data_IF_913877011415
#
_entry.id   IF_913877011415
#
_cell.length_a   1.000
_cell.length_b   1.000
_cell.length_c   1.000
_cell.angle_alpha   90.00
_cell.angle_beta   90.00
_cell.angle_gamma   90.00
#
_symmetry.space_group_name_H-M   'P 1'
#
loop_
_entity.id
_entity.type
_entity.pdbx_description
1 polymer ?
#
# COMPACT_ATOMS: atom_id res chain seq x y z
N UNK A 1 -29.02 -30.51 -6.69
CA UNK A 1 -29.77 -29.13 -6.45
C UNK A 1 -30.92 -28.36 -5.56
N UNK A 2 -30.17 -28.48 -4.36
CA UNK A 2 -30.80 -28.18 -3.29
C UNK A 2 -30.25 -26.84 -2.45
N UNK A 3 -28.77 -26.82 -3.06
CA UNK A 3 -27.60 -25.55 -2.47
C UNK A 3 -27.91 -24.18 -2.65
N UNK A 4 -28.87 -23.89 -3.87
CA UNK A 4 -28.77 -22.40 -4.24
C UNK A 4 -29.65 -22.06 -3.29
N UNK A 5 -30.57 -22.03 -2.68
CA UNK A 5 -31.94 -21.37 -2.21
C UNK A 5 -31.40 -20.98 -0.36
N UNK A 6 -30.30 -21.53 0.06
CA UNK A 6 -29.88 -21.21 1.56
C UNK A 6 -29.01 -20.06 1.71
N UNK A 7 -28.33 -19.67 0.23
CA UNK A 7 -27.33 -18.43 -0.36
C UNK A 7 -27.88 -17.55 -0.28
N UNK A 8 -29.25 -17.07 -0.54
CA UNK A 8 -30.14 -15.99 -0.81
C UNK A 8 -30.98 -15.68 0.38
N UNK A 9 -30.96 -16.72 1.48
CA UNK A 9 -31.37 -16.09 2.50
C UNK A 9 -30.86 -15.31 3.64
N UNK A 10 -29.45 -15.59 3.23
CA UNK A 10 -28.34 -15.10 4.00
C UNK A 10 -27.97 -13.35 3.27
N UNK A 11 -28.14 -13.36 2.54
CA UNK A 11 -27.80 -11.64 1.76
C UNK A 11 -28.81 -10.58 2.38
N UNK A 12 -30.13 -11.06 2.86
CA UNK A 12 -31.34 -10.20 2.90
C UNK A 12 -31.06 -9.96 4.71
N UNK A 13 -30.07 -10.37 5.44
CA UNK A 13 -30.14 -10.01 6.87
C UNK A 13 -29.60 -9.08 7.40
N UNK A 14 -28.42 -8.27 6.40
CA UNK A 14 -27.73 -7.57 6.96
C UNK A 14 -27.59 -5.58 7.45
N UNK A 15 -29.19 -5.78 6.92
CA UNK A 15 -29.44 -4.60 7.47
C UNK A 15 -30.45 -3.96 8.44
N UNK A 16 -30.29 -4.64 9.07
CA UNK A 16 -30.71 -4.35 10.54
C UNK A 16 -30.45 -4.76 12.24
N UNK A 17 -29.66 -4.47 12.54
CA UNK A 17 -29.38 -4.79 14.03
C UNK A 17 -29.20 -3.39 14.71
N UNK A 18 -30.65 -3.53 15.16
CA UNK A 18 -30.81 -2.22 16.54
C UNK A 18 -29.84 -2.17 17.28
N UNK A 19 -28.78 -1.51 17.45
CA UNK A 19 -27.84 -0.98 18.60
C UNK A 19 -28.33 -0.65 19.89
N UNK A 20 -28.86 -1.71 20.85
CA UNK A 20 -29.21 -1.07 22.06
C UNK A 20 -27.98 -0.56 22.96
N UNK A 21 -28.18 0.63 23.07
CA UNK A 21 -27.39 1.43 23.96
C UNK A 21 -27.67 1.09 25.47
N UNK A 22 -26.51 0.36 25.89
CA UNK A 22 -26.75 0.07 27.65
C UNK A 22 -25.32 1.09 27.91
N UNK A 23 -26.06 2.07 28.31
CA UNK A 23 -25.36 3.60 29.60
C UNK A 23 -24.82 2.75 30.17
N UNK A 24 -23.01 2.60 30.22
CA UNK A 24 -22.33 2.43 31.31
C UNK A 24 -21.49 3.71 31.82
N UNK A 25 -21.41 3.96 33.14
CA UNK A 25 -20.79 5.00 33.28
C UNK A 25 -19.51 5.59 33.07
N UNK A 26 -18.97 6.25 32.66
CA UNK A 26 -17.82 7.27 32.30
C UNK A 26 -16.87 7.56 33.42
N UNK A 27 -15.91 6.76 33.09
CA UNK A 27 -14.73 6.99 33.80
C UNK A 27 -13.24 7.63 32.90
N UNK A 28 -13.17 8.39 33.91
CA UNK A 28 -11.96 9.44 33.30
C UNK A 28 -10.91 9.11 32.45
N UNK A 29 -10.57 10.44 31.42
CA UNK A 29 -9.47 9.97 30.32
C UNK A 29 -8.08 10.03 31.09
N UNK A 30 -7.73 8.68 30.82
CA UNK A 30 -6.44 8.35 30.74
C UNK A 30 -5.47 8.56 29.24
N UNK A 31 -4.63 9.94 29.31
CA UNK A 31 -4.02 10.46 27.65
C UNK A 31 -3.34 9.33 27.48
N UNK A 32 -2.99 8.04 27.53
CA UNK A 32 -1.60 7.33 27.37
C UNK A 32 -1.75 6.10 26.55
N UNK A 33 -3.20 5.90 25.85
CA UNK A 33 -3.30 5.05 24.92
C UNK A 33 -3.49 5.06 23.50
N UNK A 34 -3.72 6.45 22.88
CA UNK A 34 -3.43 6.92 21.96
C UNK A 34 -1.88 7.50 21.15
N UNK A 35 -1.37 7.66 22.46
CA UNK A 35 0.38 7.71 22.16
C UNK A 35 1.02 6.73 22.01
N UNK A 36 0.51 5.52 22.60
CA UNK A 36 0.80 4.16 22.52
C UNK A 36 0.77 3.76 20.92
N UNK A 37 -0.79 3.47 20.52
CA UNK A 37 -1.41 3.18 19.00
C UNK A 37 -0.67 3.76 17.86
N UNK A 38 -0.23 4.78 18.37
CA UNK A 38 0.64 6.02 17.30
C UNK A 38 1.86 5.31 17.13
N UNK A 39 2.86 5.11 18.15
CA UNK A 39 4.45 4.67 18.25
C UNK A 39 4.11 3.49 17.66
N UNK A 40 3.34 2.50 17.81
CA UNK A 40 3.43 0.92 17.48
C UNK A 40 3.08 1.19 15.95
N UNK A 41 2.18 2.24 15.16
CA UNK A 41 1.71 2.16 13.94
C UNK A 41 3.52 2.62 13.20
N UNK A 42 3.88 3.48 13.80
CA UNK A 42 5.33 4.02 12.98
C UNK A 42 6.26 3.21 13.23
N UNK A 43 6.60 2.25 14.29
CA UNK A 43 7.65 0.99 14.27
C UNK A 43 7.40 0.24 13.28
N UNK A 44 5.74 -0.32 12.81
CA UNK A 44 5.06 -1.10 11.88
C UNK A 44 5.47 -0.83 10.46
N UNK A 45 5.76 0.63 10.43
CA UNK A 45 5.78 1.21 8.90
C UNK A 45 7.35 1.31 8.80
N UNK A 46 8.34 1.50 9.88
CA UNK A 46 9.63 1.60 9.73
C UNK A 46 10.33 0.23 9.11
N UNK A 47 9.74 -0.81 10.03
CA UNK A 47 10.06 -2.59 9.71
C UNK A 47 9.75 -2.85 8.37
N UNK A 48 8.77 -2.54 7.72
CA UNK A 48 8.51 -2.45 6.66
C UNK A 48 8.79 -2.13 5.66
N UNK A 49 9.45 -1.10 5.77
CA UNK A 49 9.85 0.19 4.42
C UNK A 49 11.37 -0.49 4.37
N UNK A 50 12.31 -0.88 5.97
CA UNK A 50 13.91 -1.46 5.82
C UNK A 50 13.92 -3.38 5.44
N UNK A 51 12.97 -3.78 4.98
CA UNK A 51 12.72 -4.85 4.62
C UNK A 51 12.66 -4.55 3.05
N UNK A 52 12.29 -4.07 2.48
CA UNK A 52 11.72 -3.42 0.88
C UNK A 52 13.26 -3.10 0.49
N UNK A 53 14.13 -2.81 1.28
CA UNK A 53 15.15 -2.36 0.25
C UNK A 53 16.54 -3.38 0.39
N UNK A 54 16.49 -4.35 1.32
CA UNK A 54 17.55 -5.46 1.34
C UNK A 54 17.35 -6.56 0.25
N UNK A 55 16.39 -6.70 -0.88
CA UNK A 55 16.21 -7.43 -1.67
C UNK A 55 16.65 -7.79 -3.02
N UNK A 56 18.07 -7.11 -3.10
CA UNK A 56 19.19 -7.19 -3.78
C UNK A 56 19.85 -8.46 -3.88
N UNK A 57 20.67 -8.81 -2.77
CA UNK A 57 21.46 -9.63 -2.57
C UNK A 57 21.62 -10.22 -0.94
N UNK A 58 21.80 -11.60 -0.63
CA UNK A 58 21.26 -12.14 0.44
C UNK A 58 22.83 -12.01 0.71
N UNK A 59 22.88 -11.71 2.06
CA UNK A 59 24.12 -11.55 2.45
C UNK A 59 25.33 -12.50 2.32
N UNK A 60 26.54 -12.51 1.90
CA UNK A 60 27.46 -13.76 1.24
C UNK A 60 27.90 -14.30 2.83
N UNK A 61 28.15 -15.42 2.67
CA UNK A 61 28.07 -16.24 4.56
C UNK A 61 29.56 -15.70 4.18
N UNK A 62 30.13 -15.14 5.85
CA UNK A 62 31.72 -15.59 6.13
C UNK A 62 32.38 -16.68 5.21
N UNK A 63 33.61 -16.41 5.18
CA UNK A 63 34.57 -18.06 4.77
C UNK A 63 34.33 -18.84 6.04
N UNK A 64 33.71 -19.99 5.57
CA UNK A 64 34.31 -20.55 6.47
C UNK A 64 34.64 -22.73 6.47
N UNK A 65 34.84 -23.04 6.95
CA UNK A 65 35.87 -24.48 6.35
C UNK A 65 34.35 -25.55 6.62
N UNK A 66 34.03 -26.49 6.07
CA UNK A 66 32.95 -27.49 5.57
C UNK A 66 33.66 -28.30 6.42
N UNK A 67 33.12 -28.51 7.64
CA UNK A 67 33.85 -30.09 8.25
C UNK A 67 33.41 -31.21 7.84
N UNK A 68 34.28 -32.33 7.82
CA UNK A 68 34.64 -33.35 6.95
C UNK A 68 33.34 -33.78 7.47
N UNK A 69 32.64 -34.91 7.03
CA UNK A 69 31.49 -35.90 7.43
C UNK A 69 31.96 -37.16 8.20
N UNK A 70 31.54 -37.64 9.21
CA UNK A 70 31.94 -38.77 10.20
C UNK A 70 31.75 -39.86 9.26
N UNK A 71 32.41 -41.25 9.26
CA UNK A 71 32.65 -42.12 8.51
C UNK A 71 31.22 -42.60 7.95
N UNK A 72 30.86 -42.83 6.41
CA UNK A 72 29.45 -42.94 5.91
C UNK A 72 28.53 -41.92 5.46
N UNK A 73 29.36 -40.41 5.89
CA UNK A 73 28.40 -39.71 5.73
C UNK A 73 28.84 -38.65 3.77
N UNK A 74 27.75 -37.93 3.61
CA UNK A 74 27.52 -37.77 1.90
C UNK A 74 29.42 -37.23 1.61
N UNK A 75 29.65 -37.92 0.49
CA UNK A 75 31.21 -37.78 -0.41
C UNK A 75 31.23 -37.52 -1.61
N UNK A 76 31.47 -36.32 -1.66
CA UNK A 76 31.66 -35.65 -3.42
C UNK A 76 33.15 -35.79 -3.40
N UNK A 77 33.25 -37.43 -4.81
CA UNK A 77 34.92 -36.92 -5.33
C UNK A 77 34.86 -36.07 -6.47
N UNK A 78 36.31 -35.05 -6.69
CA UNK A 78 36.01 -34.32 -7.61
C UNK A 78 37.34 -34.36 -8.53
N UNK A 79 37.87 -35.83 -8.41
CA UNK A 79 39.06 -36.70 -8.83
C UNK A 79 38.37 -36.75 -10.97
N UNK A 80 37.22 -36.84 -10.88
CA UNK A 80 36.56 -36.65 -12.43
C UNK A 80 35.67 -35.20 -12.43
N UNK A 81 36.32 -34.74 -13.38
CA UNK A 81 35.20 -33.64 -13.67
C UNK A 81 34.49 -33.92 -15.23
N UNK A 82 34.33 -35.06 -15.82
CA UNK A 82 34.17 -35.59 -17.37
C UNK A 82 32.93 -35.05 -17.49
N UNK A 83 31.74 -35.63 -16.21
CA UNK A 83 30.15 -35.92 -15.98
C UNK A 83 30.02 -34.68 -14.91
N UNK A 84 29.82 -32.91 -15.72
CA UNK A 84 29.42 -32.27 -14.97
C UNK A 84 28.32 -32.68 -14.33
N UNK A 85 27.29 -33.21 -14.96
CA UNK A 85 25.84 -33.14 -14.94
C UNK A 85 25.58 -34.25 -13.28
N UNK A 86 26.01 -35.15 -13.75
CA UNK A 86 26.18 -36.21 -12.28
C UNK A 86 26.67 -35.24 -11.28
N UNK A 87 27.39 -34.80 -11.11
CA UNK A 87 28.37 -33.80 -10.13
C UNK A 87 27.39 -32.88 -9.56
N UNK A 88 26.44 -32.12 -10.67
CA UNK A 88 25.29 -31.43 -9.95
C UNK A 88 24.24 -32.29 -9.18
N UNK A 89 23.83 -33.03 -9.80
CA UNK A 89 22.89 -33.87 -9.02
C UNK A 89 23.04 -34.38 -7.91
N UNK A 90 24.62 -34.88 -7.64
CA UNK A 90 24.89 -35.37 -6.22
C UNK A 90 25.41 -33.83 -5.37
N UNK A 91 25.63 -32.91 -6.33
CA UNK A 91 25.72 -31.67 -5.21
C UNK A 91 24.46 -31.21 -4.86
N UNK A 92 23.51 -31.35 -5.33
CA UNK A 92 22.01 -30.97 -5.29
C UNK A 92 21.60 -31.91 -4.28
N UNK A 93 21.22 -33.39 -3.89
CA UNK A 93 20.95 -33.99 -2.85
C UNK A 93 21.73 -33.49 -1.19
N UNK A 94 22.92 -33.37 -1.36
CA UNK A 94 23.76 -32.76 -0.13
C UNK A 94 23.46 -31.24 0.17
N UNK A 95 23.10 -31.18 -1.35
CA UNK A 95 22.94 -29.35 -0.65
C UNK A 95 21.46 -28.76 -0.23
N UNK A 96 20.23 -30.11 -0.60
CA UNK A 96 19.24 -29.73 -0.26
C UNK A 96 18.66 -30.10 1.32
N UNK A 97 19.64 -30.22 1.88
CA UNK A 97 19.74 -30.76 3.57
C UNK A 97 20.10 -28.62 4.04
N UNK A 98 19.52 -28.54 5.46
CA UNK A 98 19.98 -27.43 6.14
C UNK A 98 21.46 -26.80 6.05
N UNK A 99 21.84 -25.49 5.23
CA UNK A 99 23.67 -25.15 5.60
C UNK A 99 23.85 -24.98 6.66
N UNK A 100 23.36 -24.99 8.02
CA UNK A 100 24.14 -24.28 9.13
C UNK A 100 24.32 -25.85 9.93
N UNK A 101 23.78 -27.04 8.88
CA UNK A 101 24.80 -28.09 9.43
C UNK A 101 25.58 -28.88 8.20
N UNK A 102 26.39 -28.32 7.44
CA UNK A 102 26.41 -29.08 6.47
C UNK A 102 27.79 -29.94 6.30
N UNK A 103 27.85 -31.13 6.76
CA UNK A 103 29.21 -32.08 6.65
C UNK A 103 29.16 -32.44 5.41
N UNK A 104 30.33 -32.51 4.45
CA UNK A 104 30.74 -32.38 3.30
C UNK A 104 32.01 -33.63 3.80
N UNK A 105 32.55 -34.51 3.16
CA UNK A 105 33.42 -34.96 2.81
C UNK A 105 33.94 -34.69 1.53
N UNK A 106 35.39 -33.88 0.71
CA UNK A 106 35.55 -34.33 -0.48
C UNK A 106 37.10 -35.16 -0.52
N UNK A 107 37.27 -36.28 -1.14
CA UNK A 107 38.46 -37.04 -1.15
C UNK A 107 39.84 -36.14 -1.95
N UNK A 108 40.54 -36.32 -0.84
CA UNK A 108 41.75 -35.74 -1.77
C UNK A 108 41.72 -34.29 -1.65
N UNK A 109 40.69 -34.03 -0.81
CA UNK A 109 40.70 -32.28 -1.09
C UNK A 109 39.78 -31.70 0.42
N UNK A 110 39.45 -30.05 0.18
CA UNK A 110 38.89 -29.19 1.22
C UNK A 110 37.56 -28.98 0.53
N UNK A 111 36.28 -28.41 1.87
CA UNK A 111 35.46 -27.70 0.67
C UNK A 111 35.03 -26.22 1.91
N UNK A 112 34.87 -25.27 1.22
CA UNK A 112 34.56 -24.15 2.16
C UNK A 112 33.00 -23.66 1.31
N UNK A 113 32.52 -22.92 2.48
CA UNK A 113 31.86 -21.77 2.61
C UNK A 113 31.75 -20.75 2.43
N UNK A 114 31.16 -19.57 1.39
CA UNK A 114 31.11 -18.52 1.31
C UNK A 114 32.72 -18.62 0.66
N UNK A 115 32.89 -16.99 0.65
CA UNK A 115 33.96 -16.31 -0.44
C UNK A 115 35.45 -16.82 -0.07
N UNK A 116 36.66 -17.65 -1.07
CA UNK A 116 37.90 -18.29 -0.49
C UNK A 116 38.86 -17.73 -1.67
N UNK A 117 39.99 -17.36 -0.35
CA UNK A 117 40.91 -16.93 -1.20
C UNK A 117 42.14 -17.69 -0.95
N UNK A 118 43.34 -18.07 -2.09
CA UNK A 118 44.49 -18.60 -2.09
C UNK A 118 45.37 -17.65 -2.16
N UNK A 119 46.39 -17.14 -0.90
CA UNK A 119 47.20 -16.15 -0.71
C UNK A 119 48.34 -16.72 -1.69
N UNK A 120 49.32 -15.86 -2.46
CA UNK A 120 50.56 -15.27 -3.77
C UNK A 120 51.11 -16.48 -3.16
N UNK A 121 51.31 -16.57 -1.64
CA UNK A 121 52.40 -17.65 -1.34
C UNK A 121 51.80 -18.89 -1.00
N UNK A 122 50.92 -19.27 -0.63
CA UNK A 122 50.09 -20.04 -0.53
C UNK A 122 50.17 -21.44 -2.06
N UNK A 123 50.13 -22.79 -1.29
CA UNK A 123 50.02 -23.77 -2.03
C UNK A 123 49.44 -24.68 -1.27
N UNK A 124 48.18 -24.79 -2.07
CA UNK A 124 47.10 -25.35 -1.72
C UNK A 124 47.02 -27.30 -2.54
N UNK A 125 47.13 -27.91 -1.48
CA UNK A 125 47.61 -29.72 -2.24
C UNK A 125 46.27 -29.94 -2.11
N UNK A 126 45.71 -30.76 -3.28
CA UNK A 126 44.40 -31.40 -3.26
C UNK A 126 42.93 -30.76 -4.05
N UNK A 127 42.07 -31.63 -4.05
CA UNK A 127 40.96 -30.65 -4.51
C UNK A 127 40.23 -29.78 -3.85
N UNK A 128 39.44 -28.93 -4.16
CA UNK A 128 39.10 -27.33 -3.64
C UNK A 128 37.12 -27.54 -4.25
N UNK A 129 36.91 -27.59 -3.24
CA UNK A 129 35.04 -26.94 -3.59
C UNK A 129 35.11 -25.90 -2.51
N UNK A 130 34.25 -24.74 -3.57
CA UNK A 130 33.69 -23.73 -2.84
C UNK A 130 32.30 -23.47 -3.24
N UNK A 131 31.56 -23.72 -1.86
CA UNK A 131 30.29 -23.47 -2.14
C UNK A 131 29.64 -21.97 -1.64
N UNK A 132 28.76 -21.65 -2.59
CA UNK A 132 27.85 -20.18 -2.25
C UNK A 132 29.13 -18.93 -2.33
N UNK A 133 30.28 -18.66 -3.13
CA UNK A 133 30.96 -18.20 -2.71
C UNK A 133 31.96 -17.93 -3.76
N UNK A 134 32.77 -16.83 -4.03
CA UNK A 134 34.02 -16.46 -5.01
C UNK A 134 34.97 -17.34 -4.54
N UNK A 135 36.17 -18.24 -5.70
CA UNK A 135 37.19 -18.62 -5.05
C UNK A 135 38.20 -17.38 -6.06
N UNK A 136 38.61 -16.69 -5.10
CA UNK A 136 40.28 -15.72 -5.77
C UNK A 136 41.35 -16.74 -5.72
N UNK A 137 42.18 -16.78 -6.47
CA UNK A 137 43.47 -17.68 -6.46
C UNK A 137 44.75 -16.19 -6.98
N UNK A 138 44.97 -16.50 -6.12
CA UNK A 138 46.52 -15.85 -5.97
C UNK A 138 48.17 -16.68 -6.38
N UNK A 139 47.54 -17.71 -6.13
CA UNK A 139 49.04 -18.73 -5.53
C UNK A 139 48.99 -19.98 -6.10
N UNK A 140 49.32 -21.12 -5.32
CA UNK A 140 49.32 -22.26 -6.74
C UNK A 140 48.04 -23.49 -5.69
N UNK A 141 47.36 -24.10 -6.31
CA UNK A 141 46.18 -25.19 -6.45
C UNK A 141 46.95 -26.31 -7.60
N UNK A 142 47.22 -27.04 -6.20
CA UNK A 142 47.07 -28.54 -6.72
C UNK A 142 46.31 -29.43 -6.60
N UNK A 143 45.40 -29.55 -7.77
CA UNK A 143 44.14 -29.93 -7.72
C UNK A 143 43.17 -29.27 -8.58
N UNK A 144 42.12 -29.67 -8.37
CA UNK A 144 40.52 -29.30 -9.22
C UNK A 144 39.62 -28.64 -8.70
N UNK A 145 39.44 -27.47 -9.38
CA UNK A 145 38.77 -26.12 -8.15
C UNK A 145 37.42 -26.18 -8.99
N UNK A 146 36.33 -26.52 -7.83
CA UNK A 146 35.01 -26.37 -8.21
C UNK A 146 34.21 -25.84 -7.50
N UNK A 147 33.66 -24.26 -8.25
CA UNK A 147 32.93 -23.67 -6.89
C UNK A 147 31.00 -24.17 -7.93
N UNK A 148 30.28 -23.34 -7.06
CA UNK A 148 28.90 -23.73 -6.44
C UNK A 148 28.25 -21.91 -6.30
N UNK A 149 27.75 -22.02 -7.53
CA UNK A 149 27.18 -20.57 -7.32
C UNK A 149 28.30 -19.20 -6.72
N UNK A 150 28.99 -19.05 -7.56
CA UNK A 150 30.48 -18.53 -7.54
C UNK A 150 31.20 -18.16 -8.34
N UNK A 151 31.96 -17.21 -9.01
CA UNK A 151 32.57 -17.02 -9.59
C UNK A 151 34.09 -17.91 -9.41
N UNK A 152 35.00 -18.11 -10.16
CA UNK A 152 36.43 -18.29 -10.15
C UNK A 152 36.93 -16.88 -10.67
N UNK A 153 38.35 -16.51 -9.96
CA UNK A 153 38.76 -15.31 -10.48
C UNK A 153 40.35 -15.67 -10.85
N UNK A 154 40.97 -16.31 -11.29
CA UNK A 154 42.22 -16.50 -11.32
C UNK A 154 43.11 -15.43 -11.70
N UNK A 155 44.11 -14.67 -10.54
CA UNK A 155 44.87 -12.92 -11.16
C UNK A 155 46.68 -13.88 -11.27
N UNK A 156 47.14 -12.80 -11.79
CA UNK A 156 48.34 -12.92 -11.80
C UNK A 156 49.49 -13.85 -10.76
N UNK A 157 50.17 -14.98 -11.66
CA UNK A 157 50.49 -15.46 -10.76
C UNK A 157 50.05 -16.66 -10.24
N UNK A 158 49.16 -16.92 -10.31
CA UNK A 158 47.94 -17.81 -9.83
C UNK A 158 47.78 -18.76 -10.64
N UNK A 159 48.44 -20.52 -9.80
CA UNK A 159 48.52 -21.47 -10.81
C UNK A 159 47.48 -22.60 -10.44
N UNK A 160 46.73 -23.01 -11.04
CA UNK A 160 45.38 -24.41 -10.67
C UNK A 160 46.08 -25.58 -11.81
N UNK A 161 46.45 -26.49 -11.41
CA UNK A 161 46.81 -27.32 -11.74
C UNK A 161 46.21 -28.67 -12.68
N UNK A 162 44.91 -28.30 -12.15
CA UNK A 162 43.81 -29.45 -12.06
C UNK A 162 43.10 -28.84 -13.13
N UNK A 163 41.80 -29.48 -13.12
CA UNK A 163 40.82 -28.81 -13.80
C UNK A 163 39.63 -28.06 -13.10
N UNK A 164 38.78 -27.07 -14.10
CA UNK A 164 38.13 -25.80 -13.03
C UNK A 164 36.67 -26.14 -13.57
N UNK A 165 35.97 -25.80 -12.42
CA UNK A 165 34.38 -26.17 -13.28
C UNK A 165 33.96 -25.26 -12.08
N UNK A 166 32.96 -24.10 -12.94
CA UNK A 166 31.92 -23.38 -12.10
C UNK A 166 30.17 -23.85 -12.19
N UNK A 167 29.77 -23.66 -11.24
CA UNK A 167 28.09 -24.78 -11.32
C UNK A 167 27.21 -22.77 -11.00
N UNK A 168 27.07 -22.59 -12.17
CA UNK A 168 26.27 -21.08 -11.62
C UNK A 168 26.73 -19.70 -11.39
N UNK A 169 28.16 -19.77 -12.09
CA UNK A 169 28.85 -18.77 -11.71
C UNK A 169 30.36 -18.88 -12.82
N UNK A 170 30.81 -18.27 -13.31
CA UNK A 170 32.00 -17.94 -14.46
C UNK A 170 33.71 -17.69 -13.90
N UNK A 171 33.91 -18.04 -14.97
CA UNK A 171 35.67 -18.44 -14.59
C UNK A 171 36.61 -16.96 -15.07
N UNK A 172 37.00 -15.97 -14.49
CA UNK A 172 37.75 -14.59 -14.95
C UNK A 172 39.36 -15.29 -15.06
N UNK A 173 40.08 -15.34 -16.18
CA UNK A 173 41.09 -15.48 -16.01
C UNK A 173 41.58 -14.01 -16.52
N UNK A 174 42.39 -13.92 -15.39
CA UNK A 174 42.92 -11.93 -14.87
C UNK A 174 44.54 -11.98 -15.51
N UNK A 175 44.90 -13.40 -16.16
CA UNK A 175 47.25 -13.68 -16.41
C UNK A 175 48.00 -14.97 -15.35
N UNK A 176 46.37 -15.38 -14.84
CA UNK A 176 46.78 -16.79 -14.31
C UNK A 176 46.96 -18.10 -15.07
N UNK A 177 47.46 -19.29 -14.66
CA UNK A 177 47.84 -20.49 -15.53
C UNK A 177 47.14 -21.60 -15.51
N UNK A 178 45.86 -21.96 -16.24
CA UNK A 178 45.21 -23.45 -15.64
C UNK A 178 45.76 -24.07 -16.57
N UNK A 179 45.89 -25.07 -15.86
CA UNK A 179 46.90 -26.66 -16.15
C UNK A 179 46.19 -27.68 -16.79
N UNK A 180 44.19 -27.50 -16.45
CA UNK A 180 43.24 -28.39 -17.00
C UNK A 180 42.30 -27.81 -17.48
N UNK A 181 41.22 -28.59 -17.84
CA UNK A 181 40.18 -27.97 -18.37
C UNK A 181 38.88 -27.07 -17.95
N UNK A 182 38.68 -25.92 -18.56
CA UNK A 182 37.65 -25.16 -17.86
C UNK A 182 36.72 -25.17 -18.31
N UNK A 183 35.57 -25.62 -17.39
CA UNK A 183 34.15 -25.62 -17.95
C UNK A 183 33.14 -25.02 -17.09
N UNK A 184 32.13 -24.51 -17.66
CA UNK A 184 31.10 -22.99 -16.78
C UNK A 184 29.87 -24.18 -17.08
N UNK A 185 29.19 -24.35 -16.43
CA UNK A 185 27.76 -24.87 -16.32
C UNK A 185 26.57 -23.65 -15.68
N UNK A 186 25.60 -23.23 -16.40
CA UNK A 186 25.13 -21.96 -15.81
C UNK A 186 24.12 -23.22 -15.00
N UNK A 187 24.02 -23.59 -14.12
CA UNK A 187 22.88 -24.51 -13.38
C UNK A 187 21.91 -23.26 -13.43
N UNK A 188 20.49 -23.70 -13.59
CA UNK A 188 19.24 -23.56 -13.70
C UNK A 188 18.43 -24.26 -12.74
N UNK A 189 19.19 -24.93 -12.16
CA UNK A 189 18.52 -25.84 -11.64
C UNK A 189 19.01 -26.16 -10.38
N UNK A 190 19.68 -26.36 -9.57
CA UNK A 190 20.88 -26.76 -8.17
C UNK A 190 19.87 -26.06 -7.08
N UNK A 191 19.73 -24.81 -7.22
CA UNK A 191 19.47 -23.97 -6.11
C UNK A 191 18.36 -23.10 -6.24
N UNK A 192 17.60 -24.09 -7.48
CA UNK A 192 16.17 -23.26 -7.20
C UNK A 192 16.06 -23.79 -6.21
N UNK A 193 15.52 -22.90 -5.01
CA UNK A 193 14.93 -23.17 -3.54
C UNK A 193 13.96 -24.36 -4.09
N UNK A 194 13.84 -25.22 -3.59
CA UNK A 194 12.66 -26.13 -3.60
C UNK A 194 10.85 -25.18 -3.32
N UNK A 195 10.08 -25.29 -4.32
CA UNK A 195 9.43 -24.44 -3.93
C UNK A 195 8.56 -24.77 -3.08
N UNK A 196 8.87 -23.82 -1.80
CA UNK A 196 8.25 -23.94 -0.54
C UNK A 196 7.17 -24.42 -0.65
N UNK A 197 6.90 -25.78 0.07
CA UNK A 197 5.93 -26.45 -0.22
C UNK A 197 4.85 -26.23 -0.51
N UNK A 198 4.03 -26.26 -1.53
CA UNK A 198 3.29 -24.61 -1.87
C UNK A 198 2.63 -24.65 -1.66
N UNK A 199 2.28 -23.29 -0.58
CA UNK A 199 1.65 -23.18 0.50
C UNK A 199 0.00 -23.04 -0.07
N UNK A 200 -0.82 -23.94 0.54
CA UNK A 200 -2.08 -24.30 0.05
C UNK A 200 -2.72 -23.46 -0.45
N UNK A 201 -3.64 -23.06 -1.38
CA UNK A 201 -3.52 -22.02 -2.07
C UNK A 201 -4.96 -22.02 -1.78
N UNK A 202 -4.64 -20.06 -1.28
CA UNK A 202 -5.76 -19.76 -0.12
C UNK A 202 -6.82 -20.04 -0.05
N UNK A 203 -7.67 -20.59 0.86
CA UNK A 203 -9.08 -20.96 0.99
C UNK A 203 -9.84 -19.69 0.68
N UNK A 204 -11.42 -20.01 -0.52
CA UNK A 204 -11.93 -18.70 -1.12
C UNK A 204 -12.22 -17.47 0.05
N UNK A 205 -12.27 -18.78 1.49
CA UNK A 205 -12.67 -17.77 2.65
C UNK A 205 -11.99 -16.92 3.25
N UNK A 206 -10.99 -17.04 2.92
CA UNK A 206 -8.96 -16.46 3.26
C UNK A 206 -9.29 -15.06 2.49
N UNK A 207 -9.23 -15.99 1.11
CA UNK A 207 -9.22 -14.61 -0.16
C UNK A 207 -9.99 -13.24 -0.21
N UNK A 208 -11.70 -13.55 0.03
CA UNK A 208 -12.67 -12.98 0.36
C UNK A 208 -12.10 -12.26 2.25
N UNK A 209 -11.50 -12.71 2.47
CA UNK A 209 -11.23 -12.32 4.07
C UNK A 209 -9.79 -11.27 3.83
N UNK A 210 -9.45 -11.38 3.26
CA UNK A 210 -8.14 -10.88 2.96
C UNK A 210 -8.28 -9.31 2.25
N UNK A 211 -9.31 -9.29 1.24
CA UNK A 211 -9.73 -8.37 0.41
C UNK A 211 -10.89 -7.67 1.39
N UNK A 212 -11.71 -8.22 2.37
CA UNK A 212 -12.56 -7.56 3.08
C UNK A 212 -11.97 -6.64 4.01
N UNK A 213 -10.88 -7.00 5.06
CA UNK A 213 -9.97 -6.62 5.51
C UNK A 213 -9.43 -5.43 5.18
N UNK A 214 -8.97 -5.55 4.12
CA UNK A 214 -8.35 -4.10 2.97
C UNK A 214 -9.26 -3.08 3.08
N UNK A 215 -10.27 -3.75 2.04
CA UNK A 215 -11.62 -2.44 1.97
C UNK A 215 -11.60 -1.85 3.67
N UNK A 216 -12.16 -2.89 4.45
CA UNK A 216 -12.22 -1.99 5.91
C UNK A 216 -11.32 -1.32 6.45
N UNK A 217 -9.85 -1.50 6.19
CA UNK A 217 -8.87 -0.82 6.35
C UNK A 217 -8.82 0.47 5.95
N UNK A 218 -9.05 0.49 4.37
CA UNK A 218 -9.26 1.91 3.82
C UNK A 218 -10.31 2.26 4.34
N UNK A 219 -11.72 2.17 4.35
CA UNK A 219 -12.88 2.77 4.91
C UNK A 219 -12.58 3.29 6.35
N UNK A 220 -11.91 2.50 7.37
CA UNK A 220 -11.32 3.06 8.26
C UNK A 220 -10.63 4.30 8.23
N UNK A 221 -9.50 4.15 7.70
CA UNK A 221 -9.14 5.63 7.22
C UNK A 221 -9.42 6.78 6.82
N UNK A 222 -10.04 6.95 5.60
CA UNK A 222 -11.01 7.27 5.47
C UNK A 222 -11.59 8.14 6.38
N UNK A 223 -12.51 7.30 7.02
CA UNK A 223 -13.25 7.39 8.14
C UNK A 223 -12.88 8.64 8.87
N UNK A 224 -11.51 8.17 9.95
CA UNK A 224 -10.71 8.53 10.53
C UNK A 224 -10.33 10.20 9.80
N UNK A 225 -10.00 10.37 8.78
CA UNK A 225 -9.30 10.95 7.86
C UNK A 225 -10.48 12.34 7.94
N UNK A 226 -11.74 12.02 7.50
CA UNK A 226 -13.33 12.55 7.53
C UNK A 226 -13.31 12.95 8.56
N UNK A 227 -13.32 12.43 9.86
CA UNK A 227 -13.76 12.52 11.57
C UNK A 227 -12.41 14.20 11.38
N UNK A 228 -11.72 13.61 11.21
CA UNK A 228 -10.27 15.40 11.63
C UNK A 228 -10.93 16.16 11.13
N UNK A 229 -11.53 16.46 9.47
CA UNK A 229 -11.65 17.40 8.28
C UNK A 229 -12.95 17.97 9.16
N UNK A 230 -14.13 16.94 9.47
CA UNK A 230 -15.13 18.12 9.96
C UNK A 230 -14.70 17.99 11.50
N UNK A 231 -13.95 17.82 12.20
CA UNK A 231 -13.37 18.58 13.82
C UNK A 231 -12.73 19.72 13.10
N UNK A 232 -12.18 19.95 12.07
CA UNK A 232 -11.34 21.44 12.36
C UNK A 232 -11.87 22.15 11.10
N UNK A 233 -12.55 21.26 9.78
CA UNK A 233 -12.83 22.24 8.48
C UNK A 233 -14.40 21.88 7.93
N UNK A 234 -15.53 21.48 8.83
CA UNK A 234 -16.87 21.44 9.00
C UNK A 234 -17.31 22.69 7.61
N UNK A 235 -17.37 23.98 8.19
CA UNK A 235 -17.94 24.58 7.55
C UNK A 235 -17.79 24.24 5.57
N UNK A 236 -15.78 24.19 5.46
CA UNK A 236 -15.59 24.24 3.86
C UNK A 236 -16.23 22.56 3.53
N UNK A 237 -15.91 22.09 4.34
CA UNK A 237 -16.57 20.21 3.90
C UNK A 237 -17.84 20.87 3.31
N UNK A 238 -19.20 21.34 4.47
CA UNK A 238 -20.51 21.64 4.06
C UNK A 238 -20.24 22.07 3.06
N UNK A 239 -19.51 23.49 2.32
CA UNK A 239 -19.78 23.93 1.14
C UNK A 239 -19.32 22.96 -0.06
N UNK A 240 -18.03 22.43 0.24
CA UNK A 240 -18.10 21.63 -1.09
C UNK A 240 -18.99 20.94 -1.19
N UNK A 241 -19.78 19.50 -0.57
CA UNK A 241 -20.34 18.70 0.03
C UNK A 241 -21.71 19.66 -1.44
N UNK A 242 -22.40 20.68 -0.67
CA UNK A 242 -23.26 21.36 -0.72
C UNK A 242 -23.08 21.84 -2.57
N UNK A 243 -21.65 22.13 -2.85
CA UNK A 243 -21.54 22.80 -4.23
C UNK A 243 -21.59 21.16 -5.15
N UNK A 244 -21.07 20.07 -4.64
CA UNK A 244 -21.54 18.81 -5.47
C UNK A 244 -22.61 18.66 -5.64
N UNK A 245 -23.32 18.50 -4.49
CA UNK A 245 -24.72 17.94 -5.03
C UNK A 245 -25.55 19.09 -5.77
N UNK A 246 -25.54 20.69 -5.56
CA UNK A 246 -26.17 21.11 -6.38
C UNK A 246 -25.87 21.09 -7.76
N UNK A 247 -24.16 21.47 -8.35
CA UNK A 247 -23.26 21.47 -9.22
C UNK A 247 -22.56 20.08 -9.84
N UNK A 248 -23.01 19.42 -9.59
CA UNK A 248 -22.53 18.29 -9.98
C UNK A 248 -21.82 18.10 -11.46
N UNK A 249 -22.13 18.12 -12.40
CA UNK A 249 -21.75 18.38 -14.48
C UNK A 249 -20.84 18.86 -13.98
N UNK A 250 -20.91 20.84 -13.46
CA UNK A 250 -19.66 21.37 -13.23
C UNK A 250 -18.35 21.09 -12.21
N UNK A 251 -18.86 20.44 -11.33
CA UNK A 251 -17.84 19.85 -10.92
C UNK A 251 -17.68 18.98 -10.90
N UNK A 252 -17.88 17.84 -11.65
CA UNK A 252 -17.21 16.88 -12.55
C UNK A 252 -16.50 17.75 -13.89
N UNK A 253 -16.53 18.71 -14.67
CA UNK A 253 -15.62 18.72 -15.61
C UNK A 253 -14.92 19.52 -15.23
N UNK A 254 -15.11 20.97 -13.89
CA UNK A 254 -13.81 21.13 -13.45
C UNK A 254 -12.90 20.03 -13.04
N UNK A 255 -13.22 19.10 -12.28
CA UNK A 255 -12.31 18.18 -11.78
C UNK A 255 -11.46 17.34 -12.85
N UNK A 256 -12.61 17.11 -14.13
CA UNK A 256 -11.31 16.51 -14.83
C UNK A 256 -10.56 17.50 -15.25
N UNK A 257 -10.89 18.55 -15.94
CA UNK A 257 -9.96 19.94 -16.05
C UNK A 257 -8.76 19.96 -15.19
N UNK A 258 -8.95 20.08 -14.16
CA UNK A 258 -8.34 20.15 -12.88
C UNK A 258 -7.40 19.08 -13.13
N UNK A 259 -7.77 17.70 -13.09
CA UNK A 259 -6.57 16.57 -13.31
C UNK A 259 -5.64 16.54 -14.90
N UNK A 260 -6.13 17.13 -15.76
CA UNK A 260 -5.23 17.42 -16.91
C UNK A 260 -4.41 18.62 -16.95
N UNK A 261 -4.96 19.59 -15.95
CA UNK A 261 -3.92 20.56 -15.76
C UNK A 261 -3.35 20.43 -14.82
N UNK A 262 -3.06 19.83 -13.89
CA UNK A 262 -2.60 19.37 -13.22
C UNK A 262 -0.80 19.11 -13.23
N UNK A 263 -0.61 18.29 -14.28
CA UNK A 263 0.90 17.84 -14.70
C UNK A 263 1.43 19.17 -15.36
N UNK A 264 0.45 20.00 -16.32
CA UNK A 264 1.34 21.58 -16.88
C UNK A 264 1.62 22.31 -16.02
N UNK A 265 1.08 22.16 -14.65
CA UNK A 265 0.77 23.18 -13.97
C UNK A 265 2.46 22.57 -12.87
N UNK A 266 2.29 21.61 -12.68
CA UNK A 266 3.18 21.16 -11.83
C UNK A 266 4.54 21.42 -12.67
N UNK A 267 4.60 21.05 -14.14
CA UNK A 267 5.90 21.64 -14.78
C UNK A 267 6.23 22.80 -14.57
N UNK A 268 4.94 23.77 -15.41
CA UNK A 268 5.53 25.42 -15.01
C UNK A 268 6.38 25.49 -13.73
N UNK A 269 5.77 25.09 -12.79
CA UNK A 269 5.74 25.29 -11.20
C UNK A 269 7.80 25.04 -11.00
N UNK A 270 7.71 23.62 -11.30
CA UNK A 270 9.33 23.07 -11.65
C UNK A 270 10.56 24.26 -12.52
N UNK A 271 9.89 24.11 -13.39
CA UNK A 271 10.79 24.94 -14.44
C UNK A 271 10.68 26.41 -13.80
N UNK A 272 9.46 27.13 -13.63
CA UNK A 272 9.95 28.55 -13.05
C UNK A 272 11.02 28.50 -11.96
N UNK A 273 10.48 27.12 -11.13
CA UNK A 273 12.21 27.24 -9.41
C UNK A 273 13.06 26.67 -10.40
N UNK A 274 13.35 25.85 -11.16
CA UNK A 274 14.88 25.79 -11.71
C UNK A 274 15.48 26.86 -12.54
N UNK A 275 14.51 27.85 -12.79
CA UNK A 275 15.33 29.08 -13.05
C UNK A 275 15.12 29.99 -12.85
N UNK A 276 15.30 30.40 -11.46
CA UNK A 276 15.84 30.84 -10.18
C UNK A 276 16.63 30.45 -9.43
N UNK A 277 17.77 31.23 -8.95
CA UNK A 277 18.98 30.67 -8.20
C UNK A 277 17.97 30.32 -6.80
N UNK A 278 17.01 31.24 -5.99
CA UNK A 278 16.27 30.82 -5.19
C UNK A 278 15.33 29.57 -5.12
N UNK A 279 14.84 29.15 -6.38
CA UNK A 279 14.19 27.97 -6.69
C UNK A 279 14.68 27.30 -6.78
N UNK A 280 15.76 26.86 -7.02
CA UNK A 280 16.20 25.60 -7.00
C UNK A 280 16.88 24.96 -5.66
N UNK A 281 16.81 25.68 -4.97
CA UNK A 281 16.90 25.55 -3.15
C UNK A 281 14.93 24.96 -2.69
N UNK A 282 14.58 25.98 -3.17
CA UNK A 282 12.91 25.56 -2.58
C UNK A 282 12.12 24.43 -3.50
N UNK A 283 12.78 23.96 -4.59
CA UNK A 283 12.29 22.94 -5.23
C UNK A 283 11.60 21.35 -4.47
N UNK A 284 12.44 20.97 -3.63
CA UNK A 284 12.01 20.12 -2.93
C UNK A 284 11.14 20.03 -2.22
N UNK A 285 10.73 21.28 -1.04
CA UNK A 285 9.71 21.59 -0.27
C UNK A 285 8.77 22.33 -1.18
N UNK A 286 9.07 22.49 -2.72
CA UNK A 286 7.50 22.57 -3.25
C UNK A 286 6.94 21.88 -3.74
N UNK A 287 7.93 20.32 -4.55
CA UNK A 287 6.97 19.55 -5.08
C UNK A 287 6.12 18.98 -3.45
N UNK A 288 6.96 18.69 -2.78
CA UNK A 288 5.99 17.79 -1.18
C UNK A 288 4.83 18.90 -1.39
N UNK A 289 4.85 20.09 -1.07
CA UNK A 289 3.46 20.71 -0.76
C UNK A 289 2.91 20.83 -2.09
N UNK A 290 3.35 20.85 -3.04
CA UNK A 290 2.51 20.79 -4.55
C UNK A 290 1.64 19.37 -4.28
N UNK A 291 2.42 18.37 -3.66
CA UNK A 291 1.70 16.93 -3.95
C UNK A 291 0.79 16.92 -2.75
N UNK A 292 0.95 18.02 -1.70
CA UNK A 292 0.08 17.38 0.23
C UNK A 292 -1.30 18.18 -0.74
N UNK A 293 -0.94 19.32 -1.34
CA UNK A 293 -2.25 19.67 -2.03
C UNK A 293 -2.96 19.26 -2.65
N UNK A 294 -2.61 18.68 -3.52
CA UNK A 294 -2.98 17.53 -4.42
C UNK A 294 -4.30 16.55 -3.49
N UNK A 295 -2.69 15.77 -2.65
CA UNK A 295 -4.02 14.56 -1.99
C UNK A 295 -5.15 15.34 -1.28
N UNK A 296 -4.90 16.27 -0.33
CA UNK A 296 -6.20 17.24 0.24
C UNK A 296 -7.31 17.50 -0.38
N UNK A 297 -7.22 18.02 -1.67
CA UNK A 297 -8.33 18.77 -2.12
C UNK A 297 -9.18 17.10 -2.81
N UNK A 298 -7.73 16.22 -3.17
CA UNK A 298 -8.44 15.10 -4.01
C UNK A 298 -9.22 13.88 -2.78
N UNK A 299 -8.84 13.84 -1.86
CA UNK A 299 -9.32 13.17 -0.22
C UNK A 299 -10.21 14.47 0.10
N UNK A 300 -10.14 15.36 0.92
CA UNK A 300 -10.96 16.06 0.73
C UNK A 300 -12.50 16.73 0.34
N UNK A 301 -12.17 16.49 -1.07
CA UNK A 301 -13.41 16.40 -2.25
C UNK A 301 -13.75 15.29 -1.91
N UNK A 302 -13.29 14.02 -2.58
CA UNK A 302 -13.75 12.64 -2.13
C UNK A 302 -14.92 13.00 -1.08
N UNK A 303 -14.17 13.06 0.26
CA UNK A 303 -14.81 12.98 1.74
C UNK A 303 -16.25 14.14 1.76
N UNK A 304 -15.97 15.36 0.91
CA UNK A 304 -17.07 15.78 1.06
C UNK A 304 -18.81 15.48 0.35
N UNK A 305 -18.23 14.49 -0.70
CA UNK A 305 -19.21 14.02 -1.73
C UNK A 305 -20.19 12.68 -0.89
N UNK A 306 -18.82 12.17 -0.24
CA UNK A 306 -19.89 11.53 0.98
C UNK A 306 -20.43 11.51 1.95
N UNK A 307 -20.08 12.60 2.40
CA UNK A 307 -21.00 13.26 3.31
C UNK A 307 -22.03 13.78 2.69
N UNK A 308 -22.28 14.83 1.19
CA UNK A 308 -23.47 14.76 0.31
C UNK A 308 -24.17 13.55 0.28
N UNK A 309 -23.68 12.36 -0.18
CA UNK A 309 -24.47 11.53 -0.20
C UNK A 309 -25.37 10.95 1.15
N UNK A 310 -24.61 11.02 1.95
CA UNK A 310 -24.92 10.51 3.63
C UNK A 310 -26.18 11.42 4.07
N UNK A 311 -26.18 13.19 3.38
CA UNK A 311 -26.64 13.76 3.94
C UNK A 311 -28.71 13.63 3.36
N UNK A 312 -28.14 13.50 1.57
CA UNK A 312 -29.39 13.37 1.04
C UNK A 312 -30.16 11.77 1.42
N UNK A 313 -29.45 10.80 1.65
CA UNK A 313 -29.69 9.71 2.31
C UNK A 313 -30.41 9.43 3.20
N UNK A 314 -30.26 10.56 4.49
CA UNK A 314 -30.72 10.37 6.10
C UNK A 314 -31.55 11.57 5.73
N UNK A 315 -31.84 12.35 5.00
CA UNK A 315 -33.19 13.45 4.88
C UNK A 315 -34.22 12.91 3.85
N UNK A 316 -33.93 11.55 2.80
CA UNK A 316 -34.86 10.97 2.33
C UNK A 316 -35.50 10.03 3.14
N UNK A 317 -34.81 9.50 3.99
CA UNK A 317 -35.40 8.44 5.17
C UNK A 317 -36.18 9.06 6.24
N UNK A 318 -35.75 10.33 6.77
CA UNK A 318 -36.22 11.08 7.92
C UNK A 318 -37.85 11.82 7.11
N UNK A 319 -38.04 12.26 5.35
CA UNK A 319 -39.32 12.47 4.58
C UNK A 319 -40.10 11.28 5.04
N UNK A 320 -39.52 9.58 5.30
CA UNK A 320 -40.37 8.77 4.99
C UNK A 320 -40.82 8.31 6.73
N UNK A 321 -40.79 9.37 7.45
CA UNK A 321 -40.90 8.99 8.48
C UNK A 321 -40.34 8.64 9.80
N UNK A 322 -38.89 7.77 9.08
CA UNK A 322 -37.84 6.92 9.94
C UNK A 322 -37.64 7.90 11.12
N UNK A 323 -37.58 7.82 12.46
CA UNK A 323 -37.67 8.47 13.21
C UNK A 323 -35.58 8.07 13.72
N UNK A 324 -34.89 8.88 12.83
CA UNK A 324 -33.27 8.89 12.84
C UNK A 324 -32.90 9.95 13.79
N UNK A 325 -32.19 10.08 14.73
CA UNK A 325 -31.49 10.87 15.75
C UNK A 325 -31.17 12.04 15.34
N UNK A 326 -30.63 13.01 16.17
CA UNK A 326 -30.32 14.27 15.88
C UNK A 326 -29.53 14.23 14.18
N UNK A 327 -29.70 15.27 13.67
CA UNK A 327 -29.26 15.53 12.33
C UNK A 327 -27.47 16.16 12.95
N UNK A 328 -26.22 15.29 12.42
CA UNK A 328 -25.30 15.19 12.74
C UNK A 328 -24.19 15.25 11.49
N UNK A 329 -22.99 15.78 11.38
CA UNK A 329 -22.37 16.23 10.30
C UNK A 329 -21.53 14.81 10.05
N UNK A 330 -21.35 14.35 11.23
CA UNK A 330 -20.56 12.84 11.57
C UNK A 330 -21.01 11.83 11.21
N UNK A 331 -22.37 11.76 11.06
CA UNK A 331 -23.02 10.50 10.42
C UNK A 331 -23.60 10.52 8.98
N UNK A 332 -23.50 12.04 8.81
CA UNK A 332 -23.84 12.14 7.15
C UNK A 332 -22.27 11.01 6.10
N UNK A 333 -21.19 11.77 6.54
CA UNK A 333 -20.04 11.36 6.34
C UNK A 333 -19.96 9.69 6.64
N UNK A 334 -20.33 9.48 7.53
CA UNK A 334 -20.22 7.36 7.79
C UNK A 334 -21.43 6.57 7.27
N UNK A 335 -22.64 7.44 6.86
CA UNK A 335 -23.44 6.53 5.91
C UNK A 335 -23.14 6.54 4.79
N UNK A 336 -22.83 8.16 4.08
CA UNK A 336 -21.85 8.35 2.76
C UNK A 336 -20.65 7.24 2.90
N UNK A 337 -19.75 7.11 3.54
CA UNK A 337 -18.81 6.51 3.33
C UNK A 337 -18.84 4.65 2.91
N UNK A 338 -20.21 4.64 3.96
CA UNK A 338 -20.71 2.75 4.12
C UNK A 338 -21.38 2.49 2.99
N UNK A 339 -22.08 3.38 2.65
CA UNK A 339 -22.94 3.19 0.74
C UNK A 339 -21.72 2.80 0.33
N UNK A 340 -20.19 4.17 0.07
CA UNK A 340 -19.37 3.31 -1.12
C UNK A 340 -18.40 2.45 -0.38
N UNK A 341 -18.77 2.20 0.69
CA UNK A 341 -17.75 0.59 0.66
C UNK A 341 -18.78 -0.29 0.75
N UNK A 342 -20.09 -0.44 0.81
CA UNK A 342 -20.55 -1.43 -0.03
C UNK A 342 -20.68 -2.29 -0.95
N UNK A 343 -20.22 -1.18 -2.26
CA UNK A 343 -20.08 -1.22 -3.70
C UNK A 343 -18.43 -2.33 -3.51
N UNK A 344 -17.06 -1.82 -2.38
CA UNK A 344 -16.20 -2.46 -2.33
C UNK A 344 -16.12 -3.88 -1.74
N UNK A 345 -16.99 -4.36 -0.95
CA UNK A 345 -17.49 -5.30 -0.32
C UNK A 345 -18.15 -6.30 -1.42
N UNK A 346 -19.39 -6.20 -2.26
CA UNK A 346 -19.67 -6.58 -3.21
C UNK A 346 -18.72 -6.90 -4.19
N UNK A 347 -17.30 -6.58 -4.23
CA UNK A 347 -16.04 -6.79 -5.00
C UNK A 347 -15.33 -7.87 -4.11
N UNK A 348 -15.47 -7.88 -3.07
CA UNK A 348 -14.42 -8.21 -1.95
C UNK A 348 -15.46 -10.05 -1.84
N UNK A 349 -16.51 -9.67 -1.88
CA UNK A 349 -16.95 -10.97 -1.56
C UNK A 349 -17.47 -11.41 -3.22
N UNK A 350 -17.11 -11.13 -4.49
CA UNK A 350 -17.32 -11.68 -5.24
C UNK A 350 -16.50 -11.71 -6.51
N UNK A 351 -15.34 -11.76 -5.68
CA UNK A 351 -13.93 -11.02 -6.49
C UNK A 351 -13.32 -12.78 -6.78
N UNK A 352 -14.18 -14.15 -6.10
CA UNK A 352 -13.61 -15.42 -6.52
C UNK A 352 -14.14 -15.60 -7.82
N UNK A 353 -15.02 -15.05 -8.46
CA UNK A 353 -15.95 -15.57 -9.73
C UNK A 353 -14.64 -14.54 -10.74
N UNK A 354 -14.57 -15.21 -11.48
CA UNK A 354 -13.21 -14.33 -12.55
C UNK A 354 -13.85 -13.14 -13.22
N UNK A 355 -15.30 -13.24 -13.87
CA UNK A 355 -16.00 -12.56 -14.56
C UNK A 355 -16.60 -11.15 -14.29
N UNK A 356 -17.74 -12.14 -13.01
CA UNK A 356 -18.05 -10.82 -12.23
C UNK A 356 -17.13 -10.11 -10.91
N UNK A 357 -16.13 -10.48 -10.88
CA UNK A 357 -15.58 -10.33 -9.53
C UNK A 357 -14.92 -8.92 -10.54
N UNK A 358 -14.16 -8.95 -11.77
CA UNK A 358 -13.51 -7.91 -12.33
C UNK A 358 -14.62 -6.83 -12.97
N UNK A 359 -15.86 -7.39 -12.92
CA UNK A 359 -16.82 -6.64 -13.63
C UNK A 359 -17.54 -5.74 -12.22
N UNK A 360 -17.55 -6.18 -11.40
CA UNK A 360 -17.89 -5.37 -10.31
C UNK A 360 -16.36 -4.60 -9.72
N UNK A 361 -15.25 -4.94 -9.73
CA UNK A 361 -14.00 -3.85 -9.81
C UNK A 361 -14.05 -2.84 -10.49
N UNK A 362 -14.43 -3.22 -11.36
CA UNK A 362 -14.46 -2.15 -12.73
C UNK A 362 -15.34 -1.41 -12.46
N UNK A 363 -16.80 -1.46 -12.13
CA UNK A 363 -17.68 -0.71 -11.56
C UNK A 363 -17.27 0.44 -10.64
N UNK A 364 -16.86 -0.34 -9.40
CA UNK A 364 -16.55 0.32 -8.06
C UNK A 364 -15.75 0.96 -8.19
N UNK A 365 -14.86 0.54 -9.12
CA UNK A 365 -13.64 1.71 -9.44
C UNK A 365 -13.96 2.99 -10.04
N UNK A 366 -14.50 2.36 -11.41
CA UNK A 366 -15.31 3.57 -11.53
C UNK A 366 -16.27 4.88 -11.09
N UNK A 367 -17.09 3.93 -10.35
CA UNK A 367 -17.62 4.79 -9.59
C UNK A 367 -16.85 5.53 -8.73
N UNK A 368 -16.34 5.36 -8.11
CA UNK A 368 -15.10 5.83 -7.35
C UNK A 368 -14.30 7.18 -7.71
N UNK A 369 -13.74 6.93 -8.63
CA UNK A 369 -13.30 7.74 -9.39
C UNK A 369 -13.89 9.06 -10.26
N UNK A 370 -15.12 8.59 -10.57
CA UNK A 370 -16.09 9.64 -11.47
C UNK A 370 -16.57 10.49 -9.78
N UNK A 371 -17.00 9.94 -8.57
CA UNK A 371 -16.82 10.49 -7.23
C UNK A 371 -15.92 11.24 -7.19
N UNK A 372 -14.59 10.53 -6.58
CA UNK A 372 -13.28 11.83 -6.47
C UNK A 372 -13.59 13.03 -7.60
N UNK A 373 -13.82 12.45 -8.74
CA UNK A 373 -13.33 13.61 -9.76
C UNK A 373 -14.59 14.89 -9.27
N UNK A 374 -15.56 14.27 -9.11
CA UNK A 374 -16.27 15.54 -8.73
C UNK A 374 -16.28 16.12 -7.73
N UNK A 375 -16.09 15.45 -6.80
CA UNK A 375 -15.36 15.94 -5.16
C UNK A 375 -14.60 16.67 -5.42
N UNK A 376 -13.49 16.60 -6.31
CA UNK A 376 -11.95 17.60 -6.18
C UNK A 376 -12.31 18.67 -7.04
N UNK A 377 -13.07 18.83 -8.06
CA UNK A 377 -13.83 19.69 -9.05
C UNK A 377 -14.76 20.31 -8.45
N UNK A 378 -15.30 20.08 -7.15
CA UNK A 378 -16.15 20.80 -5.77
C UNK A 378 -15.34 21.53 -5.42
N UNK A 379 -14.16 21.09 -4.76
CA UNK A 379 -12.98 21.39 -3.87
C UNK A 379 -12.29 23.12 -4.66
N UNK A 380 -12.44 22.87 -5.93
CA UNK A 380 -11.68 23.96 -6.99
C UNK A 380 -12.35 24.94 -6.77
N UNK A 381 -13.69 24.22 -7.39
CA UNK A 381 -15.16 25.70 -7.51
C UNK A 381 -15.32 26.33 -6.27
N UNK A 382 -14.86 25.78 -5.44
CA UNK A 382 -15.34 26.41 -3.90
C UNK A 382 -13.98 26.84 -3.62
N UNK A 383 -13.15 27.06 -3.97
CA UNK A 383 -11.24 27.26 -3.52
C UNK A 383 -11.20 26.63 -2.01
N UNK A 384 -11.86 25.19 -1.79
CA UNK A 384 -11.39 24.41 -1.31
C UNK A 384 -12.44 24.80 0.45
N UNK A 385 -13.73 24.79 -0.28
CA UNK A 385 -14.86 25.61 0.45
C UNK A 385 -15.06 26.91 1.07
N UNK A 386 -14.06 27.69 0.37
CA UNK A 386 -13.93 28.93 1.05
C UNK A 386 -15.25 30.29 0.28
N UNK A 387 -15.65 29.88 -0.66
CA UNK A 387 -16.19 30.42 -1.75
C UNK A 387 -17.67 29.59 -1.55
N UNK A 388 -19.27 30.47 -1.25
CA UNK A 388 -20.51 29.49 -1.20
C UNK A 388 -21.11 29.62 -2.36
N UNK A 389 -20.35 30.61 -3.33
CA UNK A 389 -21.08 30.70 -4.39
C UNK A 389 -21.93 29.73 -5.43
N UNK A 390 -21.43 28.33 -5.27
CA UNK A 390 -22.14 27.60 -5.74
C UNK A 390 -22.73 26.35 -5.08
N UNK A 391 -22.67 26.83 -3.67
CA UNK A 391 -23.46 25.62 -2.79
C UNK A 391 -25.03 25.74 -2.52
N UNK A 392 -25.76 26.96 -3.31
CA UNK A 392 -27.21 27.16 -3.89
C UNK A 392 -27.24 27.38 -2.38
N UNK A 393 -26.78 28.08 -1.09
CA UNK A 393 -27.10 28.34 0.05
C UNK A 393 -26.87 30.17 0.05
N UNK A 394 -27.21 30.57 -1.15
CA UNK A 394 -27.43 32.24 -1.27
C UNK A 394 -28.76 32.45 -0.86
N UNK A 395 -29.03 33.12 0.27
CA UNK A 395 -30.01 34.20 0.40
C UNK A 395 -28.85 35.13 -0.06
N UNK A 396 -29.70 35.34 -1.28
CA UNK A 396 -29.02 36.87 -1.85
C UNK A 396 -28.47 37.89 -0.93
N UNK A 397 -27.76 38.38 -1.22
CA UNK A 397 -27.38 39.42 0.02
C UNK A 397 -27.81 40.85 0.01
N UNK A 398 -28.69 40.80 -1.24
CA UNK A 398 -30.00 41.74 -1.78
C UNK A 398 -31.14 40.98 -0.82
N UNK A 399 -31.22 40.03 0.05
CA UNK A 399 -32.49 39.38 0.70
C UNK A 399 -31.82 39.62 2.49
N UNK A 400 -30.71 40.14 2.38
CA UNK A 400 -30.16 40.68 3.64
C UNK A 400 -30.31 42.37 4.20
N UNK A 401 -30.58 43.11 2.74
CA UNK A 401 -30.92 44.59 2.60
C UNK A 401 -31.80 44.60 3.68
N UNK A 402 -31.78 45.55 4.51
CA UNK A 402 -33.05 45.95 5.27
C UNK A 402 -34.16 46.18 4.87
N UNK A 403 -34.42 46.14 3.59
CA UNK A 403 -36.04 45.97 3.24
C UNK A 403 -36.13 44.50 3.44
N UNK A 404 -36.22 43.90 3.99
CA UNK A 404 -36.47 42.78 3.50
C UNK A 404 -36.67 42.44 5.50
N UNK A 405 -36.08 42.81 6.38
CA UNK A 405 -36.35 43.12 7.67
C UNK A 405 -37.39 44.02 8.04
N UNK A 406 -37.52 45.30 7.18
CA UNK A 406 -38.50 45.94 7.66
C UNK A 406 -40.04 46.11 6.60
N UNK A 407 -40.05 44.94 5.77
CA UNK A 407 -41.27 44.11 5.02
C UNK A 407 -42.10 43.03 6.03
N UNK A 408 -43.20 43.66 6.50
CA UNK A 408 -43.67 43.55 7.61
C UNK A 408 -44.29 42.01 6.77
N UNK A 409 -44.64 40.62 7.33
CA UNK A 409 -45.07 39.49 6.53
C UNK A 409 -46.64 39.73 5.91
N UNK A 410 -46.83 40.38 4.92
CA UNK A 410 -48.36 40.28 4.53
C UNK A 410 -48.59 39.18 4.08
N UNK A 411 -48.19 37.77 4.86
CA UNK A 411 -48.38 36.49 4.64
C UNK A 411 -49.24 36.12 6.23
N UNK A 412 -50.38 36.37 6.69
CA UNK A 412 -51.24 35.59 7.45
C UNK A 412 -51.09 35.36 8.97
N UNK A 413 -50.46 35.68 9.40
CA UNK A 413 -50.30 35.23 10.94
C UNK A 413 -51.42 36.75 11.41
N UNK A 414 -52.72 36.27 11.65
CA UNK A 414 -53.60 37.38 12.44
C UNK A 414 -52.84 37.73 13.50
N UNK A 415 -52.94 38.65 13.34
CA UNK A 415 -52.29 40.05 14.46
C UNK A 415 -53.11 39.61 15.64
N UNK A 416 -52.29 39.53 16.32
CA UNK A 416 -52.68 39.18 18.38
C UNK A 416 -53.35 40.43 18.53
N UNK A 417 -54.20 40.24 18.75
CA UNK A 417 -55.21 41.65 19.37
C UNK A 417 -54.82 42.50 20.08
N UNK A 418 -54.74 43.60 19.37
CA UNK A 418 -54.21 45.02 20.05
C UNK A 418 -54.65 45.01 21.09
N UNK A 419 -54.46 45.28 22.53
CA UNK A 419 -55.20 45.73 23.84
C UNK A 419 -55.39 47.15 23.65
N UNK A 420 -56.88 46.93 23.66
CA UNK A 420 -57.67 47.97 23.37
C UNK A 420 -57.17 49.56 24.00
N UNK A 421 -57.03 50.55 23.52
CA UNK A 421 -57.37 51.69 23.99
C UNK A 421 -58.14 52.23 24.24
N UNK A 422 -58.19 52.15 25.56
CA UNK A 422 -59.53 53.23 26.44
C UNK A 422 -59.92 54.44 25.78
N UNK A 423 -60.78 54.87 25.39
CA UNK A 423 -61.20 56.21 24.76
C UNK A 423 -61.49 56.96 26.55
N UNK A 424 -60.50 58.29 26.56
CA UNK A 424 -60.88 59.42 27.70
C UNK A 424 -62.50 59.51 27.70
N UNK A 425 -62.91 59.30 28.46
CA UNK A 425 -64.53 59.83 28.77
C UNK A 425 -64.12 61.47 28.89
N UNK A 426 -64.49 62.45 27.95
CA UNK A 426 -64.22 63.84 28.13
C UNK A 426 -66.00 64.32 28.78
N UNK A 427 -66.39 64.72 29.83
CA UNK A 427 -67.84 65.33 29.92
C UNK A 427 -68.79 64.54 30.87
N UNK A 428 -69.18 64.72 32.31
CA UNK A 428 -69.74 66.07 33.09
C UNK A 428 -69.12 66.32 34.17
#
# INVERSE_FOLDING_TARGET
>A
MRGSRQLLALLAGFVSVPVAAHAAPVSEPTDSRTAHLVREFWHLVGDVSTMASVQGQAPRPRPQAIPAAPGGGPSISLDNLSDPIALEDRLAKVLGAELDELRLTVPGGSARLGDFSVGSTETSSGHLLVLRGDADVYGRLMGNLVTVEGDVVLHPGGLVSGDILTLGGEVRDMGGEIGGEVRTLRSTTVFRKAPAVAEAPPSALETVGRRAAGVIGVFLTLGALGFGLVMFGRPNLEVVSDTVSHSFGRAFVTGLLGQILLLPTFGMLIVGLILSVAGILLLPFAVVVYALLVIVGAVGGFLAVAHAMGETYTRRRLALGAMIGSPNSYRYLLVGLGALASLWFAWAIFGWVPVAGELIRGAAFLVTWLLATAGFGGALLSRAGIRENFAGRLIPSEALTDEYLWATPQFGVPAARRPGTRTPTRGL
#
